data_IF_583321421963
#
_entry.id   IF_583321421963
#
_cell.length_a   1.000
_cell.length_b   1.000
_cell.length_c   1.000
_cell.angle_alpha   90.00
_cell.angle_beta   90.00
_cell.angle_gamma   90.00
#
_symmetry.space_group_name_H-M   'P 1'
#
loop_
_entity.id
_entity.type
_entity.pdbx_description
1 polymer ?
#
# COMPACT_ATOMS: atom_id res chain seq x y z
N UNK A 1 23.13 17.42 -8.73
CA UNK A 1 22.09 18.58 -7.86
C UNK A 1 22.73 17.32 -6.57
N UNK A 2 22.53 18.15 -5.22
CA UNK A 2 22.54 17.81 -3.96
C UNK A 2 21.70 17.17 -4.15
N UNK A 3 21.42 15.95 -2.96
CA UNK A 3 20.03 14.91 -2.75
C UNK A 3 19.55 15.60 -1.93
N UNK A 4 18.10 15.91 -2.22
CA UNK A 4 17.63 15.95 -0.84
C UNK A 4 17.26 15.47 -0.16
N UNK A 5 17.16 15.43 1.28
CA UNK A 5 16.92 14.79 2.77
C UNK A 5 15.90 15.37 3.46
N UNK A 6 15.43 14.33 3.93
CA UNK A 6 14.32 14.56 4.90
C UNK A 6 14.48 15.65 6.34
N UNK A 7 14.02 16.46 6.33
CA UNK A 7 14.36 17.39 7.48
C UNK A 7 14.22 16.71 9.01
N UNK A 8 13.68 15.53 9.39
CA UNK A 8 13.44 14.83 10.41
C UNK A 8 13.09 13.04 10.56
N UNK A 9 13.68 12.56 11.25
CA UNK A 9 13.56 11.12 11.23
C UNK A 9 11.98 10.81 11.66
N UNK A 10 11.35 11.55 12.09
CA UNK A 10 9.73 11.26 12.17
C UNK A 10 9.42 11.79 10.84
N UNK A 11 9.86 12.38 10.13
CA UNK A 11 9.49 12.29 8.41
C UNK A 11 9.65 11.69 7.96
N UNK A 12 11.13 10.90 7.91
CA UNK A 12 11.13 9.87 7.29
C UNK A 12 10.50 8.88 7.46
N UNK A 13 10.02 8.32 9.01
CA UNK A 13 9.05 7.22 9.27
C UNK A 13 8.22 7.39 9.14
N UNK A 14 7.49 8.57 9.32
CA UNK A 14 5.82 8.81 8.53
C UNK A 14 5.67 8.72 7.39
N UNK A 15 6.34 9.26 6.54
CA UNK A 15 6.63 9.16 4.86
C UNK A 15 6.44 7.99 4.30
N UNK A 16 7.38 7.01 5.14
CA UNK A 16 7.39 5.46 4.64
C UNK A 16 6.76 4.71 4.85
N UNK A 17 6.19 4.92 6.16
CA UNK A 17 4.91 4.40 6.78
C UNK A 17 3.59 4.47 6.09
N UNK A 18 3.46 6.14 5.43
CA UNK A 18 2.06 6.68 4.59
C UNK A 18 2.40 5.71 3.50
N UNK A 19 3.86 5.33 3.01
CA UNK A 19 3.76 4.74 1.51
C UNK A 19 3.27 3.11 1.80
N UNK A 20 3.32 2.82 2.73
CA UNK A 20 2.71 1.20 3.28
C UNK A 20 1.34 1.33 3.41
N UNK A 21 0.90 2.43 4.03
CA UNK A 21 -0.39 2.43 5.11
C UNK A 21 -1.34 2.72 4.07
N UNK A 22 -2.27 2.12 3.42
CA UNK A 22 -2.95 2.46 2.02
C UNK A 22 -4.11 1.89 2.05
N UNK A 23 -4.56 1.51 1.33
CA UNK A 23 -5.72 0.45 0.65
C UNK A 23 -5.29 -1.10 0.98
N UNK A 24 -4.37 -1.36 1.43
CA UNK A 24 -3.58 -2.82 1.44
C UNK A 24 -3.98 -3.00 3.33
N UNK A 25 -4.24 -2.28 3.68
CA UNK A 25 -4.29 -2.16 5.21
C UNK A 25 -5.89 -2.13 5.63
N UNK A 26 -6.52 -1.18 5.20
CA UNK A 26 -7.72 -0.72 5.40
C UNK A 26 -9.29 -1.53 5.22
N UNK A 27 -8.77 -2.00 3.58
CA UNK A 27 -9.32 -2.61 2.70
C UNK A 27 -9.38 -4.15 2.72
N UNK A 28 -8.28 -4.32 2.04
CA UNK A 28 -7.84 -5.84 1.81
C UNK A 28 -7.07 -6.53 2.71
N UNK A 29 -6.67 -6.03 3.36
CA UNK A 29 -6.53 -6.77 5.02
C UNK A 29 -7.38 -7.47 5.58
N UNK A 30 -8.51 -6.19 6.09
CA UNK A 30 -9.65 -7.24 6.65
C UNK A 30 -10.03 -8.02 5.90
N UNK A 31 -10.72 -8.11 4.61
CA UNK A 31 -11.04 -8.84 3.84
C UNK A 31 -10.70 -9.96 3.71
N UNK A 32 -8.82 -9.79 3.18
CA UNK A 32 -8.72 -11.49 3.09
C UNK A 32 -8.43 -11.90 4.66
N UNK A 33 -8.35 -11.19 5.95
CA UNK A 33 -9.03 -11.80 6.98
C UNK A 33 -10.13 -12.95 7.20
N UNK A 34 -11.26 -11.84 7.24
CA UNK A 34 -12.57 -12.21 6.76
C UNK A 34 -12.82 -13.89 6.00
N UNK A 35 -11.85 -13.73 4.76
CA UNK A 35 -11.85 -15.09 3.56
C UNK A 35 -11.49 -15.95 4.49
N UNK A 36 -10.14 -15.68 5.19
CA UNK A 36 -9.77 -16.76 5.95
C UNK A 36 -10.20 -16.89 7.12
N UNK A 37 -11.07 -16.94 7.80
CA UNK A 37 -11.67 -17.09 8.70
C UNK A 37 -10.39 -16.93 10.14
N UNK A 38 -10.03 -15.56 10.17
CA UNK A 38 -10.10 -14.91 11.33
C UNK A 38 -8.16 -15.12 11.30
N UNK A 39 -8.88 -15.47 13.03
CA UNK A 39 -7.20 -14.91 14.17
C UNK A 39 -6.06 -16.09 13.23
N UNK A 40 -6.39 -16.97 12.58
CA UNK A 40 -5.08 -17.41 12.13
C UNK A 40 -4.04 -16.80 10.87
N UNK A 41 -4.73 -16.46 10.10
CA UNK A 41 -4.62 -15.62 9.14
C UNK A 41 -3.85 -14.40 9.71
N UNK A 42 -4.46 -13.74 10.60
CA UNK A 42 -3.80 -12.28 11.41
C UNK A 42 -2.47 -12.70 11.60
N UNK A 43 -2.35 -14.17 12.29
CA UNK A 43 -1.28 -14.46 13.23
C UNK A 43 0.32 -15.19 12.09
N UNK A 44 -0.33 -15.74 10.63
CA UNK A 44 0.52 -16.16 9.36
C UNK A 44 0.83 -14.76 9.12
N UNK A 45 0.11 -14.03 8.57
CA UNK A 45 0.79 -12.53 8.13
C UNK A 45 1.63 -11.74 8.99
N UNK A 46 1.17 -11.93 10.46
CA UNK A 46 2.13 -11.69 11.45
C UNK A 46 3.86 -12.39 11.12
N UNK A 47 3.50 -13.33 11.07
CA UNK A 47 5.02 -14.20 10.98
C UNK A 47 5.97 -13.43 9.11
N UNK A 48 4.68 -13.68 8.54
CA UNK A 48 5.37 -13.38 6.97
C UNK A 48 5.81 -12.27 6.85
N UNK A 49 5.22 -10.84 7.52
CA UNK A 49 5.72 -10.06 7.40
C UNK A 49 7.40 -9.45 8.20
N UNK A 50 7.63 -10.35 9.68
CA UNK A 50 8.91 -10.95 10.00
C UNK A 50 10.10 -11.50 9.11
N UNK A 51 9.39 -12.24 8.20
CA UNK A 51 10.40 -13.35 7.77
C UNK A 51 10.39 -13.10 6.32
N UNK A 52 9.44 -12.79 5.90
CA UNK A 52 9.81 -11.79 4.42
C UNK A 52 10.14 -10.41 4.23
N UNK A 53 8.48 -10.29 5.32
CA UNK A 53 8.56 -8.12 4.78
C UNK A 53 9.59 -6.92 5.17
N UNK A 54 10.00 -7.44 6.43
CA UNK A 54 11.49 -6.54 7.16
C UNK A 54 12.45 -6.99 6.13
N UNK A 55 12.70 -7.76 5.84
CA UNK A 55 14.12 -8.50 4.96
C UNK A 55 14.02 -7.67 3.59
N UNK A 56 13.52 -7.60 2.66
CA UNK A 56 12.84 -7.16 1.57
C UNK A 56 13.03 -5.45 1.05
N UNK A 57 12.08 -5.21 3.08
CA UNK A 57 11.88 -3.43 2.97
C UNK A 57 13.38 -3.09 3.48
N UNK A 58 14.03 -4.18 4.12
CA UNK A 58 15.51 -3.39 4.53
C UNK A 58 16.51 -3.25 3.22
N UNK A 59 16.41 -4.10 2.21
CA UNK A 59 17.09 -4.44 0.48
C UNK A 59 16.91 -2.96 -0.12
N UNK A 60 15.62 -2.93 -0.21
CA UNK A 60 14.94 -1.84 -0.94
C UNK A 60 15.52 -0.44 -0.37
N UNK A 61 15.63 -0.45 0.95
CA UNK A 61 16.09 1.05 1.42
C UNK A 61 17.70 0.81 1.70
N UNK A 62 17.98 -0.04 1.51
CA UNK A 62 19.48 -0.27 1.50
C UNK A 62 20.01 -0.05 0.25
N UNK A 63 19.89 0.02 -1.24
CA UNK A 63 19.90 0.17 -2.43
C UNK A 63 19.63 1.29 -2.32
N UNK A 64 18.51 1.70 -2.11
CA UNK A 64 18.23 3.60 -2.30
C UNK A 64 19.55 4.55 -1.45
N UNK A 65 20.01 4.06 0.25
CA UNK A 65 20.59 4.58 1.05
C UNK A 65 22.27 4.28 -0.04
N UNK A 66 22.29 3.33 0.09
CA UNK A 66 23.81 2.75 -0.33
C UNK A 66 23.67 3.97 -2.30
N UNK A 67 23.09 4.16 -2.81
CA UNK A 67 23.27 4.61 -4.24
C UNK A 67 22.95 5.91 -4.49
N UNK A 68 21.75 6.59 -3.27
CA UNK A 68 21.98 7.84 -3.35
C UNK A 68 21.12 8.71 -4.32
N UNK A 69 20.79 7.62 -5.24
CA UNK A 69 19.58 8.11 -6.25
C UNK A 69 18.86 7.52 -6.23
N UNK A 70 17.83 7.42 -7.50
CA UNK A 70 16.43 7.04 -7.30
C UNK A 70 16.87 5.68 -8.45
N UNK A 71 16.10 4.37 -8.38
CA UNK A 71 16.21 3.17 -8.70
C UNK A 71 17.06 3.08 -10.15
N UNK A 72 16.99 3.30 -11.27
CA UNK A 72 18.05 3.39 -12.23
C UNK A 72 19.36 4.00 -12.00
N UNK A 73 19.21 4.69 -11.31
CA UNK A 73 20.55 5.50 -11.00
C UNK A 73 21.62 4.80 -10.02
N UNK A 74 20.94 4.33 -8.91
CA UNK A 74 20.98 3.51 -7.82
C UNK A 74 21.34 2.13 -7.87
N UNK A 75 21.08 1.53 -8.77
CA UNK A 75 21.11 -0.01 -9.81
C UNK A 75 22.68 0.32 -10.35
N UNK A 76 22.65 1.61 -11.35
CA UNK A 76 24.08 2.11 -12.03
C UNK A 76 25.36 2.05 -10.74
N UNK A 77 24.76 2.62 -10.01
CA UNK A 77 25.82 3.15 -8.64
C UNK A 77 26.80 1.80 -8.11
N UNK A 78 25.77 1.15 -7.96
CA UNK A 78 26.58 -0.44 -6.91
C UNK A 78 26.87 -0.95 -7.83
N UNK A 79 25.92 -1.43 -9.53
CA UNK A 79 26.40 -2.84 -10.14
C UNK A 79 27.83 -2.41 -10.53
N UNK A 80 28.14 -4.34 -10.77
CA UNK A 80 29.57 -3.91 -11.49
C UNK A 80 30.00 -3.40 -12.96
N UNK A 81 30.45 -3.20 -13.42
CA UNK A 81 30.87 -2.60 -15.23
C UNK A 81 30.75 -4.19 -15.49
N UNK A 82 29.53 -3.63 -16.84
CA UNK A 82 28.83 -4.72 -17.78
C UNK A 82 27.69 -5.66 -17.73
N UNK A 83 27.30 -5.05 -16.39
CA UNK A 83 26.05 -5.50 -15.70
C UNK A 83 24.77 -4.58 -15.98
N UNK A 84 23.70 -5.33 -16.35
CA UNK A 84 22.43 -4.57 -16.29
C UNK A 84 21.27 -4.71 -15.29
N UNK A 85 21.70 -4.78 -14.30
CA UNK A 85 20.48 -4.75 -12.93
C UNK A 85 19.79 -3.50 -12.97
N UNK A 86 20.50 -2.13 -13.57
CA UNK A 86 19.25 -1.10 -13.63
C UNK A 86 18.53 -1.06 -14.76
N UNK A 87 18.22 -1.99 -15.18
CA UNK A 87 16.83 -2.18 -16.16
C UNK A 87 15.84 -2.62 -15.22
N UNK A 88 16.01 -2.75 -14.04
CA UNK A 88 15.08 -3.21 -13.11
C UNK A 88 14.47 -2.16 -12.67
N UNK A 89 15.24 -0.63 -12.77
CA UNK A 89 14.76 0.57 -12.06
C UNK A 89 13.54 1.18 -13.40
N UNK A 90 13.80 0.60 -14.72
CA UNK A 90 12.58 0.77 -15.51
C UNK A 90 11.63 -0.12 -15.28
N UNK A 91 11.50 -1.21 -14.66
CA UNK A 91 10.45 -2.33 -14.55
C UNK A 91 9.83 -1.59 -13.12
N UNK A 92 10.56 -0.93 -12.05
CA UNK A 92 10.15 -0.14 -11.07
C UNK A 92 8.89 1.13 -11.40
N UNK A 93 9.62 1.80 -12.47
CA UNK A 93 8.55 2.93 -12.48
C UNK A 93 7.65 2.56 -13.61
N UNK A 94 7.35 1.24 -14.25
CA UNK A 94 6.64 0.99 -14.82
C UNK A 94 5.19 0.66 -14.01
N UNK A 95 5.49 -0.21 -12.98
CA UNK A 95 5.22 -0.69 -11.77
C UNK A 95 4.34 0.39 -10.92
N UNK A 96 5.08 1.62 -10.53
CA UNK A 96 4.60 2.54 -10.29
C UNK A 96 3.48 3.31 -11.15
N UNK A 97 3.97 3.51 -12.15
CA UNK A 97 2.91 3.95 -13.25
C UNK A 97 1.36 3.50 -12.93
N UNK A 98 1.35 1.52 -13.24
CA UNK A 98 0.23 0.75 -13.10
C UNK A 98 -0.21 0.51 -11.97
N UNK A 99 0.28 0.85 -11.02
CA UNK A 99 -0.76 0.87 -9.41
C UNK A 99 -1.08 2.18 -9.22
N UNK A 100 -0.54 3.57 -9.64
CA UNK A 100 -1.31 4.75 -9.73
C UNK A 100 -2.44 4.98 -10.88
N UNK A 101 -2.42 4.32 -11.48
CA UNK A 101 -3.48 4.29 -12.89
C UNK A 101 -5.03 3.89 -12.43
N UNK A 102 -4.75 2.43 -11.38
CA UNK A 102 -6.19 1.91 -10.53
C UNK A 102 -6.54 2.81 -9.08
N UNK A 103 -5.17 2.97 -8.74
CA UNK A 103 -5.04 3.52 -7.41
C UNK A 103 -5.41 4.62 -6.62
N UNK A 104 -5.75 5.94 -7.70
CA UNK A 104 -5.49 7.34 -8.05
C UNK A 104 -7.36 7.45 -8.27
N UNK A 105 -8.05 6.13 -9.27
CA UNK A 105 -9.14 5.86 -9.09
C UNK A 105 -10.23 5.67 -8.09
N UNK A 106 -10.01 4.80 -7.52
CA UNK A 106 -9.62 4.20 -5.78
C UNK A 106 -9.27 5.29 -4.59
N UNK A 107 -8.67 6.18 -4.81
CA UNK A 107 -8.50 7.24 -3.64
C UNK A 107 -10.07 7.90 -4.40
N UNK A 108 -10.45 8.26 -5.21
CA UNK A 108 -11.75 9.00 -5.72
C UNK A 108 -12.76 8.62 -5.44
N UNK A 109 -13.51 7.81 -5.26
CA UNK A 109 -13.96 6.80 -4.42
C UNK A 109 -14.08 6.92 -3.27
N UNK A 110 -13.04 6.80 -2.35
CA UNK A 110 -12.74 7.40 -0.93
C UNK A 110 -13.24 8.39 -0.82
N UNK A 111 -12.67 9.78 -1.61
CA UNK A 111 -12.61 11.23 -1.81
C UNK A 111 -14.50 11.46 -2.05
N UNK A 112 -14.89 10.96 -2.78
CA UNK A 112 -16.35 11.20 -2.96
C UNK A 112 -17.30 10.98 -1.92
N UNK A 113 -17.03 9.14 -0.73
CA UNK A 113 -17.98 9.02 -0.30
C UNK A 113 -18.10 9.58 1.11
N UNK A 114 -16.43 10.54 1.44
CA UNK A 114 -16.28 11.76 2.52
C UNK A 114 -16.86 12.58 2.15
N UNK A 115 -17.06 13.10 1.07
CA UNK A 115 -17.92 14.17 0.43
C UNK A 115 -19.24 14.63 0.88
N UNK A 116 -19.78 12.57 0.64
CA UNK A 116 -21.01 12.23 0.46
C UNK A 116 -21.49 12.42 1.90
N UNK A 117 -20.93 11.94 2.93
CA UNK A 117 -20.96 12.01 4.44
C UNK A 117 -21.16 13.54 5.04
N UNK A 118 -19.70 14.02 4.57
CA UNK A 118 -19.46 15.36 5.40
C UNK A 118 -20.52 16.50 4.89
N UNK A 119 -21.26 16.63 3.67
CA UNK A 119 -21.79 17.02 2.96
C UNK A 119 -23.76 17.06 2.88
N UNK A 120 -23.67 15.95 3.75
CA UNK A 120 -25.30 15.48 4.02
C UNK A 120 -25.57 14.70 3.09
N UNK A 121 -25.28 14.12 2.41
CA UNK A 121 -25.84 13.26 0.51
C UNK A 121 -26.23 11.67 1.37
N UNK A 122 -25.74 11.30 2.64
CA UNK A 122 -26.02 10.23 3.00
C UNK A 122 -26.27 10.98 4.73
N UNK A 123 -27.49 10.69 4.95
CA UNK A 123 -28.57 10.91 6.10
C UNK A 123 -29.37 9.97 6.74
N UNK A 124 -29.20 10.41 8.25
CA UNK A 124 -30.24 8.80 8.69
C UNK A 124 -31.88 9.29 8.17
N UNK A 125 -32.24 7.56 7.73
CA UNK A 125 -33.64 7.17 7.43
C UNK A 125 -33.32 7.15 5.66
N UNK A 126 -32.22 7.73 5.18
CA UNK A 126 -32.26 6.39 3.87
C UNK A 126 -32.36 5.01 3.85
N UNK A 127 -33.38 4.45 3.20
CA UNK A 127 -32.96 2.90 2.86
C UNK A 127 -32.18 2.28 2.41
N UNK A 128 -31.28 1.60 3.08
CA UNK A 128 -30.63 0.27 2.73
C UNK A 128 -30.16 0.42 1.52
N UNK A 129 -31.14 -0.43 0.66
CA UNK A 129 -30.86 -0.43 -0.82
C UNK A 129 -30.69 1.11 -1.60
N UNK A 130 -31.20 1.99 -1.45
CA UNK A 130 -30.44 3.36 -1.94
C UNK A 130 -28.68 4.04 -1.35
N UNK A 131 -28.98 3.40 -0.30
CA UNK A 131 -26.96 3.93 -0.06
C UNK A 131 -26.60 3.05 -0.75
N UNK A 132 -26.71 1.45 -0.91
CA UNK A 132 -25.87 0.65 -1.19
C UNK A 132 -26.16 1.02 -2.94
N UNK A 133 -26.96 1.19 -3.39
CA UNK A 133 -27.04 1.66 -5.09
C UNK A 133 -26.05 2.97 -5.38
N UNK A 134 -25.96 4.10 -4.50
CA UNK A 134 -24.64 4.75 -4.32
C UNK A 134 -23.30 4.49 -5.34
N UNK A 135 -23.27 3.39 -5.01
CA UNK A 135 -21.83 2.83 -5.27
C UNK A 135 -22.17 2.44 -7.02
N UNK A 136 -22.71 1.68 -6.91
CA UNK A 136 -23.10 1.23 -9.04
C UNK A 136 -23.66 2.53 -9.71
N UNK A 137 -23.72 3.40 -8.98
CA UNK A 137 -24.82 4.76 -9.84
C UNK A 137 -23.25 5.87 -9.94
N UNK A 138 -21.92 5.82 -9.26
CA UNK A 138 -21.21 6.41 -9.35
C UNK A 138 -20.09 5.81 -10.02
N UNK A 139 -20.35 4.31 -10.59
CA UNK A 139 -19.37 3.94 -11.14
C UNK A 139 -19.52 3.31 -12.80
N UNK A 140 -20.93 4.00 -12.70
CA UNK A 140 -21.56 3.84 -14.05
C UNK A 140 -21.39 5.51 -14.62
N UNK A 141 -20.88 6.28 -13.58
CA UNK A 141 -21.02 7.63 -14.45
C UNK A 141 -19.13 8.62 -14.87
N UNK A 142 -19.30 8.06 -16.08
CA UNK A 142 -17.95 8.43 -16.60
C UNK A 142 -16.85 9.42 -16.17
N UNK A 143 -18.13 10.54 -15.89
CA UNK A 143 -17.30 11.93 -15.70
C UNK A 143 -17.24 12.08 -14.23
N UNK A 144 -18.07 11.75 -13.23
CA UNK A 144 -17.71 11.66 -11.53
C UNK A 144 -16.65 10.88 -11.56
N UNK A 145 -16.37 9.69 -11.92
CA UNK A 145 -15.30 8.97 -12.18
C UNK A 145 -14.29 9.60 -12.66
N UNK A 146 -14.20 10.23 -13.51
CA UNK A 146 -12.76 11.15 -14.28
C UNK A 146 -12.01 11.71 -13.54
N UNK A 147 -13.18 12.73 -13.47
CA UNK A 147 -12.87 14.07 -12.30
C UNK A 147 -12.46 13.93 -11.14
N UNK A 148 -12.75 12.91 -9.95
CA UNK A 148 -12.53 12.07 -9.16
C UNK A 148 -11.10 11.75 -9.54
N UNK A 149 -10.98 11.37 -10.38
CA UNK A 149 -9.35 10.70 -10.38
C UNK A 149 -8.30 11.27 -11.13
N UNK A 150 -8.82 12.52 -11.88
CA UNK A 150 -7.99 13.83 -12.48
C UNK A 150 -7.61 14.37 -11.23
N UNK A 151 -8.93 14.81 -10.27
CA UNK A 151 -8.25 15.76 -8.86
C UNK A 151 -7.33 15.53 -8.00
N UNK A 152 -7.17 13.97 -7.91
CA UNK A 152 -6.65 13.22 -7.10
C UNK A 152 -5.25 13.19 -7.69
N UNK A 153 -4.93 12.97 -8.96
CA UNK A 153 -3.47 13.51 -9.58
C UNK A 153 -3.06 14.39 -9.48
N UNK A 154 -3.77 15.73 -9.39
CA UNK A 154 -3.29 17.01 -10.27
C UNK A 154 -3.12 17.58 -8.45
N UNK A 155 -4.04 17.21 -7.21
CA UNK A 155 -3.43 17.47 -5.64
C UNK A 155 -2.03 16.88 -5.88
N UNK A 156 -1.74 15.55 -5.87
CA UNK A 156 -0.98 14.65 -5.59
C UNK A 156 0.43 15.29 -6.24
N UNK A 157 0.25 15.49 -7.30
CA UNK A 157 1.34 16.71 -8.31
C UNK A 157 1.93 18.01 -7.81
N UNK A 158 0.96 18.32 -7.70
CA UNK A 158 0.63 19.96 -6.96
C UNK A 158 1.80 20.13 -5.41
N UNK A 159 0.98 19.00 -4.45
CA UNK A 159 1.79 18.60 -3.47
C UNK A 159 3.19 18.20 -3.37
N UNK A 160 3.53 17.11 -4.40
CA UNK A 160 4.86 17.08 -4.67
C UNK A 160 6.04 18.12 -5.42
N UNK A 161 5.48 19.07 -6.02
CA UNK A 161 5.69 20.53 -6.69
C UNK A 161 6.86 20.90 -5.65
N UNK A 162 6.49 21.21 -4.98
CA UNK A 162 7.16 21.78 -3.47
C UNK A 162 7.88 21.31 -2.56
N UNK A 163 8.28 19.84 -3.50
CA UNK A 163 9.86 19.04 -2.87
C UNK A 163 9.67 18.44 -1.77
N UNK A 164 10.77 17.62 -1.29
CA UNK A 164 10.31 16.81 -0.19
C UNK A 164 10.30 17.05 1.03
N UNK A 165 10.71 18.19 1.83
CA UNK A 165 10.59 18.81 2.70
C UNK A 165 9.05 19.82 2.76
N UNK A 166 8.78 20.66 2.23
CA UNK A 166 8.44 21.37 2.40
C UNK A 166 6.59 21.25 1.70
N UNK A 167 6.43 20.10 0.60
CA UNK A 167 5.59 19.22 0.29
C UNK A 167 4.80 18.26 0.85
N UNK A 168 5.78 17.10 0.57
CA UNK A 168 5.70 15.38 0.64
C UNK A 168 5.70 15.22 2.03
N UNK A 169 6.88 15.24 2.91
CA UNK A 169 7.25 15.49 4.11
C UNK A 169 5.97 16.11 5.33
N UNK A 170 5.72 17.35 4.94
CA UNK A 170 5.41 18.06 5.80
C UNK A 170 3.46 17.91 5.27
N UNK A 171 3.12 17.57 4.73
CA UNK A 171 1.81 17.03 4.08
C UNK A 171 1.30 15.56 4.53
N UNK A 172 2.28 14.69 4.19
CA UNK A 172 2.17 13.55 4.60
C UNK A 172 2.40 13.32 6.59
N UNK A 173 3.34 13.97 7.25
CA UNK A 173 3.08 13.82 8.46
C UNK A 173 2.42 14.47 8.88
N UNK A 174 1.46 15.55 8.71
CA UNK A 174 0.20 16.09 9.70
C UNK A 174 -0.87 14.62 8.90
N UNK A 175 -1.02 14.75 7.76
CA UNK A 175 -2.00 13.10 7.20
C UNK A 175 -1.86 12.19 8.12
N UNK A 176 -1.10 11.59 8.71
CA UNK A 176 -0.24 10.42 9.25
C UNK A 176 -0.62 10.55 10.61
N UNK A 177 -0.15 11.57 11.77
CA UNK A 177 -0.79 11.85 12.53
C UNK A 177 -2.40 11.81 12.92
N UNK A 178 -2.74 12.49 12.04
CA UNK A 178 -4.30 12.26 11.82
C UNK A 178 -4.95 11.17 11.43
N UNK A 179 -4.51 10.65 10.55
CA UNK A 179 -4.59 9.18 10.45
C UNK A 179 -4.42 8.17 11.32
N UNK A 180 -3.81 8.33 12.36
CA UNK A 180 -2.71 7.39 13.59
C UNK A 180 -4.44 7.86 14.96
N UNK A 181 -4.37 9.09 14.88
CA UNK A 181 -5.26 9.87 15.76
C UNK A 181 -6.94 8.64 15.25
N UNK A 182 -7.83 9.38 14.11
CA UNK A 182 -8.61 8.59 13.88
C UNK A 182 -8.86 6.97 13.72
N UNK A 183 -7.67 6.58 13.79
CA UNK A 183 -8.18 5.04 13.38
C UNK A 183 -8.59 4.79 14.94
N UNK A 184 -7.70 5.55 16.02
CA UNK A 184 -8.21 4.87 17.34
C UNK A 184 -9.36 5.02 18.10
N UNK A 185 -9.85 6.64 17.23
CA UNK A 185 -11.01 6.84 17.90
C UNK A 185 -11.86 5.76 16.89
N UNK A 186 -12.23 5.88 15.99
CA UNK A 186 -12.61 4.75 15.36
C UNK A 186 -12.80 3.71 16.05
N UNK A 187 -12.13 3.07 16.13
CA UNK A 187 -11.72 1.66 16.82
C UNK A 187 -12.07 1.86 18.12
N UNK A 188 -12.26 2.47 19.01
CA UNK A 188 -12.98 2.61 20.51
C UNK A 188 -14.27 2.68 20.17
N UNK A 189 -14.83 3.30 19.19
CA UNK A 189 -16.72 3.37 19.00
C UNK A 189 -16.37 2.35 18.42
N UNK A 190 -15.96 1.55 17.57
CA UNK A 190 -16.37 0.19 16.83
C UNK A 190 -16.07 -0.64 18.45
N UNK A 191 -15.47 -0.64 19.25
CA UNK A 191 -15.86 -1.45 20.47
C UNK A 191 -16.65 -1.46 21.56
N UNK A 192 -17.32 -0.36 21.27
CA UNK A 192 -18.82 0.06 21.93
C UNK A 192 -19.87 -0.59 21.37
N UNK A 193 -20.13 -1.04 19.95
CA UNK A 193 -20.57 -1.78 19.20
C UNK A 193 -21.61 -3.00 20.16
N UNK A 194 -22.51 -3.38 19.57
CA UNK A 194 -23.08 -4.68 20.34
C UNK A 194 -22.14 -6.15 19.98
N UNK A 195 -22.00 -6.04 18.95
CA UNK A 195 -21.36 -8.03 18.39
C UNK A 195 -20.25 -7.54 18.63
N UNK A 196 -19.29 -6.46 19.02
CA UNK A 196 -18.16 -6.43 19.44
C UNK A 196 -17.08 -7.46 19.62
N UNK A 197 -17.73 -7.88 21.02
CA UNK A 197 -17.48 -9.47 21.74
C UNK A 197 -17.06 -10.56 20.48
N UNK A 198 -18.17 -10.76 20.01
CA UNK A 198 -18.45 -11.78 18.89
C UNK A 198 -17.16 -11.62 17.60
N UNK A 199 -16.92 -10.20 16.83
CA UNK A 199 -16.38 -9.79 16.06
C UNK A 199 -15.00 -9.65 16.43
N UNK A 200 -14.57 -9.32 17.62
CA UNK A 200 -12.94 -9.27 18.22
C UNK A 200 -13.07 -10.91 18.32
N UNK A 201 -13.56 -11.65 18.70
CA UNK A 201 -13.34 -13.18 18.80
C UNK A 201 -13.29 -13.89 17.30
N UNK A 202 -13.81 -13.48 16.68
CA UNK A 202 -13.31 -14.07 15.15
C UNK A 202 -12.17 -13.28 14.77
N UNK A 203 -12.19 -12.36 15.01
CA UNK A 203 -10.74 -11.39 14.17
C UNK A 203 -9.33 -12.16 14.79
N UNK A 204 -9.38 -12.08 15.94
CA UNK A 204 -8.11 -12.36 17.19
C UNK A 204 -8.04 -13.91 17.36
N UNK A 205 -8.87 -15.20 17.73
CA UNK A 205 -8.91 -15.67 18.17
C UNK A 205 -8.61 -17.18 16.88
N UNK A 206 -7.74 -17.67 17.02
CA UNK A 206 -7.46 -18.55 15.78
C UNK A 206 -8.45 -19.69 16.50
N UNK A 207 -9.38 -20.49 15.02
CA UNK A 207 -10.04 -21.00 14.83
C UNK A 207 -10.24 -22.27 14.47
N UNK A 208 -9.92 -23.66 14.92
CA UNK A 208 -9.48 -24.70 13.72
C UNK A 208 -10.71 -24.90 12.45
N UNK A 209 -11.85 -24.39 13.10
CA UNK A 209 -12.97 -24.98 12.01
C UNK A 209 -12.34 -23.95 10.25
N UNK A 210 -11.91 -23.09 10.75
CA UNK A 210 -11.43 -22.10 9.64
C UNK A 210 -10.64 -22.97 8.93
N UNK A 211 -9.57 -22.93 9.36
CA UNK A 211 -8.47 -23.94 8.45
C UNK A 211 -9.40 -25.31 8.03
N UNK A 212 -10.19 -26.18 8.37
CA UNK A 212 -10.83 -27.25 7.45
C UNK A 212 -11.72 -26.55 6.42
N UNK A 213 -12.27 -25.36 6.82
CA UNK A 213 -13.04 -24.86 5.58
C UNK A 213 -12.00 -24.72 4.37
N UNK A 214 -11.21 -23.40 4.75
CA UNK A 214 -10.59 -22.54 3.97
C UNK A 214 -9.35 -23.53 3.48
N UNK A 215 -8.66 -24.95 4.32
CA UNK A 215 -7.41 -24.98 4.03
C UNK A 215 -5.97 -24.66 4.57
N UNK A 216 -4.75 -25.19 5.04
CA UNK A 216 -3.92 -24.36 5.56
C UNK A 216 -3.19 -24.04 4.15
N UNK A 217 -2.50 -24.51 3.42
CA UNK A 217 -2.18 -23.97 1.98
C UNK A 217 -2.44 -22.42 2.14
N UNK A 218 -3.83 -22.03 1.16
CA UNK A 218 -4.29 -21.23 1.25
C UNK A 218 -4.14 -20.03 1.65
N UNK A 219 -4.30 -20.30 3.20
CA UNK A 219 -4.35 -19.69 4.25
C UNK A 219 -2.92 -19.05 4.23
N UNK A 220 -1.71 -19.73 4.44
CA UNK A 220 -0.42 -18.97 4.18
C UNK A 220 -0.18 -18.53 3.33
N UNK A 221 -0.26 -18.83 2.08
CA UNK A 221 -0.23 -18.16 0.40
C UNK A 221 -0.89 -16.75 0.78
N UNK A 222 -2.35 -16.84 0.98
CA UNK A 222 -2.69 -15.39 1.07
C UNK A 222 -2.29 -14.52 2.59
N UNK A 223 -1.35 -14.86 3.31
CA UNK A 223 -1.09 -14.15 4.25
C UNK A 223 0.73 -13.84 3.86
N UNK A 224 1.08 -14.49 2.56
CA UNK A 224 2.35 -14.40 1.86
C UNK A 224 2.31 -13.15 1.29
N UNK A 225 1.48 -13.21 0.27
CA UNK A 225 0.91 -12.21 -0.42
C UNK A 225 0.56 -10.90 0.34
N UNK A 226 -0.52 -11.17 1.11
CA UNK A 226 -0.71 -9.78 2.19
C UNK A 226 0.23 -9.31 2.44
N UNK A 227 1.76 -9.86 3.13
CA UNK A 227 2.71 -9.01 3.39
C UNK A 227 3.88 -8.59 2.68
N UNK A 228 3.86 -8.46 1.19
CA UNK A 228 4.04 -8.19 0.22
C UNK A 228 3.11 -6.87 -0.19
N UNK A 229 2.10 -7.10 -0.65
CA UNK A 229 1.13 -6.23 -1.02
C UNK A 229 1.06 -4.93 0.06
N UNK A 230 0.94 -5.27 1.55
CA UNK A 230 0.92 -4.16 2.17
C UNK A 230 2.10 -2.99 2.73
N UNK A 231 3.07 -3.89 2.48
CA UNK A 231 4.72 -3.08 2.12
C UNK A 231 4.88 -2.71 0.80
N UNK A 232 4.31 -2.62 -0.37
CA UNK A 232 4.08 -2.33 -1.52
C UNK A 232 5.60 -2.39 -2.27
N UNK A 233 6.41 -3.65 -1.81
CA UNK A 233 7.46 -4.01 -1.48
C UNK A 233 7.86 -4.36 -3.33
N UNK A 234 9.15 -4.15 -4.29
CA UNK A 234 9.46 -4.59 -5.38
C UNK A 234 9.52 -3.37 -6.38
N UNK A 235 8.68 -2.74 -6.29
CA UNK A 235 8.48 -1.20 -7.16
C UNK A 235 9.59 -0.19 -6.67
N UNK A 236 10.36 0.32 -5.95
CA UNK A 236 11.61 0.97 -5.38
C UNK A 236 10.47 2.29 -4.42
N UNK A 237 9.07 1.78 -3.94
CA UNK A 237 8.61 2.93 -3.85
C UNK A 237 9.03 3.11 -2.41
N UNK A 238 9.87 2.31 -1.78
CA UNK A 238 10.97 2.19 -0.10
C UNK A 238 12.26 2.82 -0.67
N UNK A 239 12.82 2.02 -1.74
CA UNK A 239 14.39 2.66 -1.96
C UNK A 239 14.26 4.10 -2.11
N UNK A 240 13.47 4.88 -3.09
CA UNK A 240 14.08 5.87 -2.66
C UNK A 240 13.63 6.77 -1.46
N UNK A 241 12.89 6.79 -0.67
CA UNK A 241 13.34 7.03 1.20
C UNK A 241 14.69 6.58 1.40
N UNK A 242 15.02 5.29 0.87
CA UNK A 242 16.30 5.18 1.43
C UNK A 242 17.46 5.90 1.25
N UNK A 243 17.17 6.93 -0.08
CA UNK A 243 18.07 7.36 -0.83
C UNK A 243 17.95 9.00 -0.31
N UNK A 244 17.33 8.78 0.49
CA UNK A 244 17.02 10.32 1.09
C UNK A 244 17.17 10.24 2.82
N UNK A 245 17.68 8.95 3.42
CA UNK A 245 17.82 9.13 4.78
C UNK A 245 19.67 9.02 4.61
N UNK A 246 19.75 9.36 5.94
CA UNK A 246 21.42 9.75 6.74
C UNK A 246 21.70 8.35 7.25
N UNK A 247 22.67 8.31 7.77
CA UNK A 247 23.23 6.97 8.00
C UNK A 247 23.62 6.80 9.35
N UNK A 248 22.96 7.10 10.58
CA UNK A 248 22.66 7.26 11.57
C UNK A 248 21.78 6.55 12.28
N UNK A 249 21.26 6.07 11.62
CA UNK A 249 20.55 4.84 12.08
C UNK A 249 20.68 3.77 11.23
N UNK A 250 20.37 2.23 11.89
CA UNK A 250 20.81 0.53 11.01
C UNK A 250 19.26 0.70 10.51
N UNK A 251 19.27 0.21 9.31
CA UNK A 251 18.18 0.38 7.86
C UNK A 251 17.13 -1.13 8.64
N UNK A 252 17.75 -2.13 9.67
CA UNK A 252 16.72 -3.25 10.15
C UNK A 252 15.79 -2.59 10.75
N UNK A 253 16.35 -1.62 11.57
CA UNK A 253 15.79 -0.67 12.85
C UNK A 253 14.56 0.08 12.30
N UNK A 254 14.69 0.83 11.16
CA UNK A 254 13.96 1.17 10.51
C UNK A 254 12.87 0.37 9.37
N UNK A 255 13.45 -0.41 9.25
CA UNK A 255 12.10 -1.25 8.24
C UNK A 255 11.24 -2.50 9.20
N UNK A 256 11.88 -2.33 10.88
CA UNK A 256 11.04 -3.09 11.73
C UNK A 256 10.00 -1.75 12.13
N UNK A 257 10.40 -0.59 11.95
CA UNK A 257 9.16 0.32 12.84
C UNK A 257 8.93 1.19 11.70
N UNK A 258 8.55 1.29 10.43
CA UNK A 258 7.98 1.14 9.65
C UNK A 258 7.06 0.05 8.87
N UNK A 259 7.13 -1.39 9.62
CA UNK A 259 6.41 -2.48 9.51
C UNK A 259 5.43 -2.30 10.73
N UNK A 260 6.30 -2.06 11.59
CA UNK A 260 5.02 -1.78 13.09
C UNK A 260 4.10 -1.05 12.94
N UNK A 261 4.47 -0.12 12.58
CA UNK A 261 3.37 1.28 12.50
C UNK A 261 2.42 0.80 11.16
N UNK A 262 2.54 -0.03 10.14
CA UNK A 262 2.02 -0.41 9.39
C UNK A 262 0.69 -0.97 9.84
N UNK A 263 1.23 -2.47 10.41
CA UNK A 263 0.98 -3.38 11.11
C UNK A 263 -0.13 -3.02 11.98
N UNK A 264 0.35 -1.82 13.19
CA UNK A 264 -0.23 -1.28 13.62
C UNK A 264 -1.62 -0.57 12.98
N UNK A 265 -1.71 0.33 11.94
CA UNK A 265 -3.10 0.44 11.44
C UNK A 265 -3.85 -0.52 10.58
N UNK A 266 -3.30 -1.83 10.27
CA UNK A 266 -3.95 -2.59 9.48
C UNK A 266 -4.64 -3.73 10.75
N UNK A 267 -4.25 -3.57 11.90
CA UNK A 267 -4.67 -4.35 12.51
C UNK A 267 -5.85 -3.59 13.63
N UNK A 268 -5.55 -2.05 13.58
CA UNK A 268 -6.52 -1.50 13.86
C UNK A 268 -7.64 -1.32 13.26
N UNK A 269 -7.83 -1.17 11.61
CA UNK A 269 -9.17 -1.66 11.07
C UNK A 269 -9.45 -2.75 11.30
N UNK A 270 -8.92 -3.76 11.00
CA UNK A 270 -9.25 -4.97 11.37
C UNK A 270 -10.39 -4.81 12.83
N UNK A 271 -10.63 -4.05 13.88
CA UNK A 271 -10.92 -4.19 15.00
C UNK A 271 -11.96 -2.64 14.76
N UNK A 272 -11.71 -1.47 13.68
CA UNK A 272 -12.85 -1.26 13.43
C UNK A 272 -14.33 -2.39 12.44
N UNK A 273 -13.82 -2.93 11.62
CA UNK A 273 -14.23 -3.53 10.55
C UNK A 273 -15.09 -5.15 10.98
N UNK A 274 -14.93 -5.57 11.94
CA UNK A 274 -15.24 -7.21 12.35
C UNK A 274 -16.47 -6.74 13.43
N UNK A 275 -15.89 -6.04 14.42
CA UNK A 275 -17.21 -5.57 15.48
C UNK A 275 -18.40 -4.40 14.46
N UNK A 276 -18.37 -4.27 13.83
CA UNK A 276 -19.39 -3.30 12.63
C UNK A 276 -19.94 -4.87 11.98
N UNK A 277 -19.31 -5.22 10.94
CA UNK A 277 -19.81 -6.43 10.61
C UNK A 277 -20.58 -7.47 11.62
N UNK A 278 -20.41 -7.47 12.19
CA UNK A 278 -20.79 -8.88 13.43
C UNK A 278 -22.12 -7.48 14.21
N UNK A 279 -22.29 -6.71 14.26
CA UNK A 279 -23.15 -5.91 14.89
C UNK A 279 -24.39 -5.91 13.67
N UNK A 280 -24.32 -5.67 12.84
CA UNK A 280 -25.13 -5.42 11.69
C UNK A 280 -25.81 -6.80 10.43
N UNK A 281 -24.38 -7.88 11.05
CA UNK A 281 -25.08 -9.30 10.50
C UNK A 281 -24.53 -9.06 9.03
N UNK A 282 -23.35 -8.20 8.88
CA UNK A 282 -22.84 -8.47 7.70
C UNK A 282 -21.22 -9.04 7.62
N UNK A 283 -21.54 -9.81 6.41
CA UNK A 283 -20.35 -10.85 5.78
C UNK A 283 -18.94 -10.42 5.61
N UNK A 284 -17.89 -10.54 6.34
CA UNK A 284 -16.74 -9.48 6.04
C UNK A 284 -15.97 -9.76 4.74
N UNK A 285 -16.33 -10.70 3.99
CA UNK A 285 -15.81 -11.19 2.91
C UNK A 285 -16.15 -10.70 1.84
N UNK A 286 -16.69 -9.57 1.60
CA UNK A 286 -17.66 -9.50 0.50
C UNK A 286 -16.86 -8.32 -0.53
N UNK A 287 -15.41 -8.25 -0.07
CA UNK A 287 -14.30 -7.44 -0.55
C UNK A 287 -14.88 -5.75 -1.11
N UNK A 288 -14.36 -5.50 -2.12
CA UNK A 288 -14.79 -3.88 -2.26
C UNK A 288 -16.13 -3.25 -1.76
N UNK A 289 -16.83 -4.46 -2.12
CA UNK A 289 -18.62 -4.42 -1.93
C UNK A 289 -18.57 -4.06 -0.35
N UNK A 290 -17.80 -4.29 0.58
CA UNK A 290 -17.86 -4.21 2.09
C UNK A 290 -17.29 -2.69 2.14
N UNK A 291 -16.74 -1.81 1.64
CA UNK A 291 -16.40 -0.68 2.10
C UNK A 291 -17.35 0.19 1.62
N UNK A 292 -18.04 0.19 0.51
CA UNK A 292 -18.48 0.67 -0.18
C UNK A 292 -20.10 0.82 -0.77
N UNK A 293 -20.32 -0.81 0.07
CA UNK A 293 -21.87 -1.00 -0.61
C UNK A 293 -22.40 -1.39 1.00
N UNK A 294 -21.66 -1.73 2.02
CA UNK A 294 -22.27 -2.61 2.87
C UNK A 294 -22.27 -1.71 4.33
N UNK A 295 -20.62 -0.82 4.63
CA UNK A 295 -20.81 0.02 5.49
C UNK A 295 -21.59 1.18 5.46
N UNK A 296 -21.43 1.86 4.44
CA UNK A 296 -22.30 3.09 4.55
C UNK A 296 -23.81 3.08 5.04
N UNK A 297 -24.74 2.22 4.57
CA UNK A 297 -25.46 1.66 4.99
C UNK A 297 -25.71 1.34 6.30
N UNK A 298 -24.66 0.75 7.39
CA UNK A 298 -24.31 0.60 8.32
C UNK A 298 -24.01 2.08 9.58
N UNK A 299 -23.33 2.85 8.81
CA UNK A 299 -23.14 4.15 9.57
C UNK A 299 -24.51 5.28 9.16
N UNK A 300 -24.82 4.80 8.28
CA UNK A 300 -26.84 6.00 7.90
C UNK A 300 -27.57 5.24 9.04
N UNK A 301 -27.48 3.92 9.86
CA UNK A 301 -28.38 3.58 10.52
C UNK A 301 -27.82 3.72 11.98
N UNK A 302 -26.77 4.26 12.15
CA UNK A 302 -26.04 4.60 13.24
C UNK A 302 -26.75 5.92 14.14
N UNK A 303 -26.87 5.69 15.58
CA UNK A 303 -26.34 7.52 15.90
C UNK A 303 -25.22 8.04 15.79
N UNK A 304 -25.54 9.14 15.04
CA UNK A 304 -24.67 9.98 14.48
C UNK A 304 -23.55 9.57 13.20
N UNK A 305 -24.10 8.51 12.73
CA UNK A 305 -23.69 7.82 11.86
C UNK A 305 -23.25 9.03 10.29
N UNK A 306 -23.72 9.59 10.21
CA UNK A 306 -22.98 11.18 8.84
C UNK A 306 -21.52 11.23 9.87
N UNK A 307 -21.49 11.73 11.08
CA UNK A 307 -19.76 12.07 11.65
C UNK A 307 -19.15 10.67 11.44
N UNK A 308 -19.69 9.53 12.08
CA UNK A 308 -18.50 8.39 11.81
C UNK A 308 -18.35 7.95 10.85
N UNK A 309 -19.29 7.90 9.49
CA UNK A 309 -18.92 7.82 8.26
C UNK A 309 -18.16 8.68 7.77
N UNK A 310 -18.53 9.91 7.85
CA UNK A 310 -17.00 11.29 7.12
C UNK A 310 -15.79 10.84 8.09
N UNK A 311 -15.77 10.53 9.28
CA UNK A 311 -14.23 10.12 10.16
C UNK A 311 -13.80 8.69 9.33
N UNK A 312 -14.60 8.06 9.02
CA UNK A 312 -13.79 6.99 8.40
C UNK A 312 -13.50 6.74 7.23
N UNK A 313 -14.32 7.43 6.17
CA UNK A 313 -14.05 8.09 5.17
C UNK A 313 -12.46 8.82 4.57
N UNK A 314 -12.64 9.79 5.78
CA UNK A 314 -11.63 10.60 5.96
C UNK A 314 -10.59 9.90 6.33
N UNK A 315 -10.20 9.08 7.29
CA UNK A 315 -9.13 7.97 7.41
C UNK A 315 -8.72 7.09 5.90
N UNK A 316 -9.80 6.92 5.73
CA UNK A 316 -9.72 6.06 4.24
C UNK A 316 -8.84 6.93 3.14
N UNK A 317 -9.43 8.20 2.97
CA UNK A 317 -8.44 9.29 1.90
C UNK A 317 -7.43 9.76 2.69
N UNK A 318 -6.92 9.99 3.63
CA UNK A 318 -5.59 9.98 4.31
C UNK A 318 -4.20 8.54 4.09
N UNK A 319 -4.83 7.27 4.49
CA UNK A 319 -4.35 6.00 3.98
C UNK A 319 -3.87 5.77 2.85
N UNK A 320 -5.04 6.19 2.08
CA UNK A 320 -5.02 6.39 0.22
C UNK A 320 -4.05 7.51 -0.38
N UNK A 321 -4.60 8.67 -0.06
CA UNK A 321 -3.46 9.68 -0.40
C UNK A 321 -2.02 9.68 -0.32
N UNK A 322 -1.74 9.43 1.35
CA UNK A 322 0.00 9.31 1.47
C UNK A 322 0.45 8.20 0.59
N UNK A 323 0.45 7.19 0.47
CA UNK A 323 0.78 6.52 -1.11
C UNK A 323 0.94 6.97 -2.00
N UNK A 324 -0.08 7.72 -2.46
CA UNK A 324 -0.68 8.40 -4.30
C UNK A 324 1.18 9.10 -3.89
N UNK A 325 0.75 10.02 -2.78
CA UNK A 325 2.18 11.08 -2.65
C UNK A 325 3.38 10.31 -2.96
N UNK A 326 3.51 9.06 -2.07
CA UNK A 326 4.89 8.29 -2.35
C UNK A 326 5.05 7.84 -3.37
N UNK A 327 4.35 7.11 -4.25
CA UNK A 327 4.65 6.99 -4.93
C UNK A 327 5.13 7.78 -6.53
N UNK A 328 4.35 8.86 -6.48
CA UNK A 328 4.22 10.32 -7.48
C UNK A 328 5.81 10.41 -7.33
N UNK A 329 6.47 10.78 -5.39
CA UNK A 329 7.70 10.87 -5.42
C UNK A 329 8.60 9.87 -6.22
N UNK A 330 8.70 8.97 -5.72
CA UNK A 330 9.86 7.90 -6.88
C UNK A 330 9.30 7.93 -7.98
N UNK A 331 7.94 8.29 -8.98
CA UNK A 331 8.08 8.43 -10.43
C UNK A 331 8.85 9.95 -10.53
N UNK A 332 8.56 10.97 -10.13
CA UNK A 332 9.25 12.52 -9.65
C UNK A 332 10.79 12.08 -10.19
N UNK A 333 11.46 11.33 -8.72
CA UNK A 333 12.84 11.17 -8.58
C UNK A 333 13.28 10.72 -9.70
N UNK A 334 13.01 9.30 -10.65
CA UNK A 334 13.16 8.71 -11.31
C UNK A 334 13.89 9.21 -12.46
N UNK A 335 12.35 10.28 -12.74
CA UNK A 335 12.69 11.24 -14.10
C UNK A 335 13.16 12.52 -13.89
N UNK A 336 13.82 12.86 -12.82
CA UNK A 336 14.59 13.76 -12.72
C UNK A 336 15.92 13.73 -12.12
N UNK A 337 16.30 12.34 -12.21
CA UNK A 337 17.34 11.72 -12.09
C UNK A 337 18.25 11.22 -13.43
N UNK A 338 17.06 10.68 -13.84
CA UNK A 338 17.32 9.80 -15.65
C UNK A 338 17.79 10.99 -16.73
N UNK A 339 16.47 11.72 -17.13
CA UNK A 339 16.48 13.01 -17.77
C UNK A 339 16.72 14.04 -17.24
N UNK A 340 17.29 14.70 -16.00
CA UNK A 340 18.23 15.79 -15.52
C UNK A 340 16.31 16.86 -15.46
N UNK A 341 15.51 16.82 -15.28
CA UNK A 341 14.33 17.40 -15.68
C UNK A 341 14.51 18.04 -14.08
N UNK A 342 14.00 19.26 -14.22
CA UNK A 342 13.31 20.05 -12.98
C UNK A 342 12.43 19.41 -12.28
N UNK A 343 12.02 20.02 -10.99
CA UNK A 343 10.90 18.85 -10.25
C UNK A 343 9.43 19.19 -10.76
N UNK A 344 9.23 20.78 -11.26
CA UNK A 344 8.67 21.36 -12.20
C UNK A 344 7.78 20.52 -13.05
N UNK A 345 8.76 20.52 -13.88
CA UNK A 345 8.95 20.30 -15.69
C UNK A 345 8.46 18.71 -14.91
N UNK A 346 8.54 18.17 -14.67
CA UNK A 346 8.69 17.24 -14.09
C UNK A 346 7.04 16.22 -13.52
N UNK A 347 6.85 17.22 -12.67
CA UNK A 347 5.87 17.03 -11.90
C UNK A 347 4.04 17.38 -13.02
N UNK A 348 4.52 18.35 -13.75
CA UNK A 348 3.65 18.83 -15.02
C UNK A 348 3.22 17.89 -15.75
N UNK A 349 4.64 16.98 -16.40
CA UNK A 349 4.54 15.67 -17.23
C UNK A 349 3.88 14.84 -16.97
N UNK A 350 4.36 14.56 -15.40
CA UNK A 350 3.59 13.40 -15.12
C UNK A 350 2.10 13.40 -14.52
N UNK A 351 1.67 14.73 -14.35
CA UNK A 351 0.44 14.81 -14.29
C UNK A 351 -0.52 14.81 -14.66
N UNK A 352 0.01 15.54 -16.37
CA UNK A 352 -1.04 15.33 -17.53
C UNK A 352 -0.57 13.50 -18.19
N UNK A 353 0.27 13.20 -18.03
CA UNK A 353 0.70 11.75 -18.48
C UNK A 353 -0.49 10.85 -17.63
N UNK A 354 -0.69 10.83 -15.95
CA UNK A 354 -1.00 9.97 -15.15
C UNK A 354 -2.74 9.97 -14.88
N UNK A 355 -3.35 11.47 -15.56
CA UNK A 355 -4.48 11.96 -15.71
C UNK A 355 -4.73 10.84 -16.75
N UNK A 356 -4.26 10.82 -17.37
CA UNK A 356 -4.99 10.44 -19.06
C UNK A 356 -4.23 8.60 -18.74
N UNK A 357 -3.27 8.60 -17.96
CA UNK A 357 -2.99 7.09 -18.26
C UNK A 357 -4.26 6.18 -16.69
N UNK A 358 -4.64 6.85 -16.25
CA UNK A 358 -5.82 6.36 -15.11
C UNK A 358 -7.50 6.74 -15.64
N UNK A 359 -7.17 6.95 -16.84
CA UNK A 359 -8.85 6.74 -17.87
C UNK A 359 -9.00 5.79 -18.12
N UNK A 360 -8.55 4.75 -18.54
CA UNK A 360 -9.02 3.45 -18.77
C UNK A 360 -9.79 2.72 -17.76
N UNK A 361 -8.31 2.96 -16.55
CA UNK A 361 -9.52 2.25 -15.24
C UNK A 361 -10.71 2.97 -15.16
N UNK A 362 -10.78 3.97 -15.38
CA UNK A 362 -12.09 4.93 -15.09
C UNK A 362 -13.59 4.24 -15.83
N UNK A 363 -13.08 4.15 -17.78
CA UNK A 363 -13.89 3.84 -18.21
C UNK A 363 -13.86 1.68 -18.37
N UNK A 364 -12.80 1.36 -17.50
CA UNK A 364 -13.40 -0.10 -17.51
C UNK A 364 -14.30 -0.41 -16.90
N UNK A 365 -15.06 0.44 -15.71
CA UNK A 365 -16.53 0.03 -15.12
C UNK A 365 -17.60 0.77 -15.79
N UNK A 366 -17.53 1.42 -16.77
CA UNK A 366 -18.46 2.03 -17.84
C UNK A 366 -18.92 1.90 -19.37
N UNK A 367 -17.83 3.16 -20.19
CA UNK A 367 -18.06 2.71 -21.64
C UNK A 367 -16.89 1.29 -21.86
N UNK A 368 -16.05 0.80 -21.16
CA UNK A 368 -15.29 -0.53 -21.72
C UNK A 368 -15.62 -1.37 -20.74
N UNK A 369 -17.16 -1.24 -19.90
CA UNK A 369 -17.04 -2.67 -19.17
C UNK A 369 -17.05 -3.90 -19.62
N UNK A 370 -17.37 -4.54 -20.60
CA UNK A 370 -17.25 -5.38 -21.48
C UNK A 370 -15.33 -5.43 -22.09
N UNK A 371 -14.85 -4.72 -21.66
CA UNK A 371 -13.12 -5.10 -22.31
C UNK A 371 -12.32 -5.66 -20.78
N UNK A 372 -12.13 -6.85 -21.33
CA UNK A 372 -11.08 -7.98 -19.97
C UNK A 372 -10.01 -8.02 -20.77
N UNK A 373 -8.83 -7.13 -20.64
CA UNK A 373 -7.63 -7.26 -21.19
C UNK A 373 -7.04 -8.70 -20.84
N UNK A 374 -6.92 -9.32 -19.48
CA UNK A 374 -6.13 -9.97 -18.96
C UNK A 374 -7.41 -11.33 -17.82
N UNK A 375 -6.88 -12.63 -18.42
CA UNK A 375 -7.76 -13.43 -18.08
C UNK A 375 -9.26 -13.06 -17.59
N UNK A 376 -10.03 -12.61 -18.73
CA UNK A 376 -10.94 -12.24 -18.34
C UNK A 376 -11.88 -11.49 -17.35
N UNK A 377 -10.85 -10.41 -16.56
CA UNK A 377 -10.66 -9.48 -15.68
C UNK A 377 -10.99 -8.10 -16.39
N UNK A 378 -11.83 -7.37 -15.27
CA UNK A 378 -11.68 -6.11 -16.06
C UNK A 378 -10.51 -5.11 -15.83
N UNK A 379 -10.60 -3.95 -16.10
CA UNK A 379 -9.74 -2.97 -16.51
C UNK A 379 -8.97 -2.69 -15.13
N UNK A 380 -9.27 -2.52 -14.05
CA UNK A 380 -9.00 -2.40 -12.21
C UNK A 380 -8.07 -3.80 -12.04
N UNK A 381 -8.58 -4.84 -12.63
CA UNK A 381 -8.58 -6.06 -11.84
C UNK A 381 -7.25 -6.84 -12.42
N UNK A 382 -7.28 -6.60 -13.94
CA UNK A 382 -6.08 -6.54 -14.74
C UNK A 382 -4.78 -5.63 -14.57
N UNK A 383 -5.02 -4.23 -13.65
CA UNK A 383 -4.06 -3.32 -13.78
C UNK A 383 -3.58 -3.97 -12.35
N UNK A 384 -4.15 -4.14 -11.52
CA UNK A 384 -3.98 -4.90 -10.08
C UNK A 384 -3.47 -6.24 -9.73
N UNK A 385 -3.68 -6.89 -11.00
CA UNK A 385 -2.90 -8.44 -11.32
C UNK A 385 -1.39 -8.38 -11.69
N UNK A 386 -1.45 -7.46 -12.88
CA UNK A 386 -0.11 -7.30 -13.20
C UNK A 386 0.64 -6.65 -12.01
N UNK A 387 0.35 -5.71 -10.98
CA UNK A 387 1.38 -5.14 -10.38
C UNK A 387 1.47 -6.53 -9.13
N UNK A 388 -0.04 -6.66 -8.73
CA UNK A 388 0.24 -8.03 -7.48
C UNK A 388 0.73 -9.01 -7.32
N UNK A 389 0.69 -9.61 -8.50
CA UNK A 389 0.50 -10.80 -8.66
C UNK A 389 2.03 -10.82 -9.21
N UNK A 390 2.63 -10.06 -10.60
CA UNK A 390 3.86 -10.33 -11.22
C UNK A 390 4.80 -9.13 -10.56
N UNK A 391 4.69 -7.78 -10.89
CA UNK A 391 5.89 -6.99 -10.54
C UNK A 391 6.22 -6.99 -9.06
N UNK A 392 5.38 -6.87 -7.68
CA UNK A 392 5.62 -6.24 -6.59
C UNK A 392 6.98 -7.99 -6.51
N UNK A 393 6.24 -9.53 -6.57
CA UNK A 393 7.09 -10.22 -6.27
C UNK A 393 8.31 -10.49 -7.16
N UNK A 394 8.09 -10.33 -8.59
CA UNK A 394 9.30 -9.90 -9.10
C UNK A 394 11.10 -9.15 -9.31
N UNK A 395 9.97 -7.81 -8.78
CA UNK A 395 11.11 -7.14 -8.05
C UNK A 395 11.66 -6.88 -6.24
N UNK A 396 10.81 -7.86 -6.22
CA UNK A 396 11.31 -8.35 -4.70
C UNK A 396 12.66 -9.15 -4.91
N UNK A 397 11.83 -10.29 -5.57
CA UNK A 397 13.42 -11.48 -6.21
C UNK A 397 14.40 -10.73 -6.52
N UNK A 398 14.47 -9.27 -7.47
CA UNK A 398 15.22 -8.82 -8.37
C UNK A 398 16.51 -8.37 -7.27
N UNK A 399 15.41 -7.16 -6.03
CA UNK A 399 16.14 -6.55 -4.44
C UNK A 399 17.13 -7.88 -4.11
N UNK A 400 16.47 -8.89 -3.97
CA UNK A 400 17.21 -10.14 -2.84
C UNK A 400 18.44 -10.58 -3.84
N UNK A 401 17.93 -11.18 -5.36
CA UNK A 401 18.96 -11.04 -5.69
C UNK A 401 20.24 -10.59 -6.19
N UNK A 402 20.26 -9.35 -6.44
CA UNK A 402 21.14 -8.00 -6.10
C UNK A 402 21.52 -7.74 -5.02
N UNK A 403 20.96 -8.05 -3.77
CA UNK A 403 21.90 -7.89 -2.41
C UNK A 403 22.54 -8.97 -2.30
N UNK A 404 22.06 -10.38 -2.66
CA UNK A 404 22.99 -11.59 -2.11
C UNK A 404 23.37 -12.18 -3.11
N UNK A 405 23.64 -11.76 -4.29
CA UNK A 405 24.37 -12.96 -5.60
C UNK A 405 25.42 -12.58 -5.60
N UNK A 406 26.29 -13.31 -6.13
CA UNK A 406 27.98 -12.43 -6.25
C UNK A 406 27.70 -12.06 -7.74
N UNK A 407 26.98 -12.08 -8.43
CA UNK A 407 26.77 -11.55 -9.51
C UNK A 407 25.94 -9.89 -9.65
N UNK A 408 25.01 -9.93 -8.27
CA UNK A 408 25.09 -8.46 -7.67
C UNK A 408 26.02 -7.58 -7.13
N UNK A 409 25.37 -6.74 -6.13
CA UNK A 409 26.04 -6.17 -5.45
C UNK A 409 26.70 -6.59 -4.44
N UNK A 410 26.15 -7.84 -3.98
CA UNK A 410 26.71 -8.95 -2.99
C UNK A 410 26.24 -9.04 -1.47
N UNK A 411 26.44 -9.68 -0.87
CA UNK A 411 25.78 -9.93 0.54
C UNK A 411 26.60 -9.10 1.68
N UNK A 412 27.72 -9.19 1.61
CA UNK A 412 28.45 -8.56 2.75
C UNK A 412 28.96 -6.81 2.47
N UNK A 413 28.75 -6.31 1.35
CA UNK A 413 28.51 -5.48 1.09
C UNK A 413 27.32 -4.54 1.31
N UNK A 414 25.74 -5.72 0.76
CA UNK A 414 24.58 -4.72 1.31
C UNK A 414 24.52 -5.38 3.67
N UNK A 415 24.80 -6.21 3.73
CA UNK A 415 25.19 -6.27 5.02
C UNK A 415 25.80 -4.84 5.92
N UNK A 416 27.06 -4.50 5.53
CA UNK A 416 27.69 -3.78 5.81
C UNK A 416 26.64 -2.49 5.70
N UNK A 417 26.04 -2.19 4.61
CA UNK A 417 25.43 -1.19 4.30
C UNK A 417 24.01 -1.24 5.44
N UNK A 418 23.31 -2.13 5.75
CA UNK A 418 22.09 -1.78 6.65
C UNK A 418 22.57 -2.33 7.72
N UNK A 419 23.92 -2.58 8.32
CA UNK A 419 24.50 -2.09 9.54
C UNK A 419 24.81 -1.09 10.24
N UNK A 420 25.06 -0.18 9.06
CA UNK A 420 25.36 1.30 9.55
C UNK A 420 24.33 2.07 10.47
N UNK A 421 25.20 2.67 11.19
CA UNK A 421 24.71 3.71 12.31
C UNK A 421 23.77 2.78 13.67
N UNK A 422 22.97 3.31 14.23
CA UNK A 422 22.58 3.02 15.35
C UNK A 422 21.60 1.91 15.36
N UNK A 423 21.05 1.17 16.46
CA UNK A 423 20.09 0.27 16.17
C UNK A 423 20.39 -1.23 15.89
N UNK A 424 19.47 -2.19 15.81
CA UNK A 424 18.69 -3.26 15.13
C UNK A 424 19.76 -3.81 14.16
N UNK A 425 20.67 -4.57 14.40
CA UNK A 425 21.72 -5.41 13.21
C UNK A 425 21.17 -6.76 12.95
N UNK A 426 21.49 -7.04 11.77
CA UNK A 426 21.21 -7.99 10.79
C UNK A 426 22.86 -9.01 11.31
N UNK A 427 22.53 -10.40 11.65
CA UNK A 427 23.60 -11.05 11.85
C UNK A 427 23.84 -11.81 10.56
N UNK A 428 25.59 -11.93 10.43
CA UNK A 428 26.27 -12.53 9.24
C UNK A 428 25.43 -13.95 9.05
N UNK A 429 25.20 -14.72 10.44
CA UNK A 429 24.89 -16.02 10.25
C UNK A 429 23.23 -15.92 9.76
N UNK A 430 22.81 -15.12 9.24
CA UNK A 430 21.52 -15.01 8.25
C UNK A 430 21.80 -15.25 6.84
N UNK A 431 23.21 -15.35 6.86
CA UNK A 431 23.49 -15.59 5.37
C UNK A 431 22.76 -16.30 4.47
N UNK A 432 22.89 -17.72 4.68
CA UNK A 432 22.01 -19.39 3.92
C UNK A 432 20.48 -18.51 4.07
N UNK A 433 20.09 -17.94 4.91
CA UNK A 433 18.71 -17.53 4.91
C UNK A 433 18.04 -16.39 3.59
N UNK A 434 18.83 -15.65 3.26
CA UNK A 434 18.67 -14.89 2.55
C UNK A 434 19.20 -15.36 0.79
N UNK A 435 20.00 -16.30 1.54
CA UNK A 435 20.49 -16.96 0.11
C UNK A 435 19.82 -17.86 -0.51
N UNK A 436 18.78 -18.88 -0.02
CA UNK A 436 18.44 -19.94 -0.17
C UNK A 436 16.86 -19.98 0.03
N UNK A 437 16.97 -20.22 1.82
CA UNK A 437 15.35 -19.60 2.03
C UNK A 437 14.05 -18.56 1.58
N UNK A 438 14.86 -17.25 1.81
CA UNK A 438 14.13 -16.35 1.11
C UNK A 438 13.87 -16.35 -0.53
N UNK A 439 14.43 -16.53 -1.24
CA UNK A 439 13.73 -16.72 -2.50
C UNK A 439 13.05 -17.79 -3.02
N UNK A 440 13.07 -18.67 -2.11
CA UNK A 440 11.74 -19.93 -2.45
C UNK A 440 10.82 -19.04 -1.68
N UNK A 441 11.05 -18.49 -1.15
CA UNK A 441 9.36 -18.38 -0.55
C UNK A 441 8.80 -17.07 -1.40
N UNK A 442 9.80 -16.07 -1.96
CA UNK A 442 9.43 -15.33 -3.00
C UNK A 442 8.89 -16.30 -4.44
N UNK A 443 10.01 -17.21 -4.50
CA UNK A 443 9.19 -17.44 -6.35
C UNK A 443 7.98 -18.53 -5.52
N UNK A 444 7.42 -18.83 -4.69
CA UNK A 444 6.13 -19.79 -4.17
C UNK A 444 4.97 -18.34 -4.32
N UNK A 445 5.31 -17.21 -3.61
CA UNK A 445 4.19 -16.28 -4.01
C UNK A 445 4.37 -15.85 -5.62
N UNK A 446 5.13 -15.39 -6.20
CA UNK A 446 5.08 -15.11 -7.79
C UNK A 446 4.13 -16.71 -8.26
N UNK A 447 4.53 -17.54 -7.72
CA UNK A 447 3.91 -18.81 -8.98
C UNK A 447 2.36 -19.06 -8.34
N UNK A 448 2.25 -18.61 -7.26
CA UNK A 448 0.96 -18.88 -6.92
C UNK A 448 0.17 -17.52 -7.42
N UNK A 449 0.64 -16.14 -7.30
CA UNK A 449 -0.24 -15.25 -8.21
C UNK A 449 -0.42 -15.49 -9.84
N UNK A 450 0.41 -16.33 -10.16
CA UNK A 450 0.06 -17.05 -11.87
C UNK A 450 -1.03 -18.07 -11.66
N UNK A 451 -1.71 -18.75 -11.31
CA UNK A 451 -2.43 -20.05 -10.45
C UNK A 451 -3.58 -19.44 -10.27
#
# INVERSE_FOLDING_TARGET
MKRESFGSRLGFLLVSAGCAIGIGNVWRFPYITGQNGGGYFVLFYLICLVVIGIPVLTMELAVGRAGRKSAVLAYQALEKPGQKWHIHGWFCLLGCCLLMMYYTTVTGWMVSYFGRFAFGSFHSGMATEEVSAVFGKMLSSPLEMGVLAVAVVIVGFLVCSFGLEKGLERVTKVMMLALLVLIVVLAIHSLTLSGAGEGMKFYLLPSLDSIRQHGFGTLIMDAMNQSFFTLSLGIAAMEIFGSYMGEEHSLPGEAARICALDTFVALMAGTIIFPACFTFSVQPDNGPSLIFQTLPPVFVNMAGGRFWGALFFLFMVFASFSTVLAVFENILAISMDTFGWSRKKASVIWCVLLAVLSLPCVFGFNLWSNFTPILGKGVLDSEDFLVSNLLLPIGSLVYLLFCVSKWGWGFDKYLAEANRGKGLKLSPKLKPYFQFVLPVLIVIVLLQGLL
#
